data_IF_482763352737
#
_entry.id   IF_482763352737
#
_cell.length_a   1.000
_cell.length_b   1.000
_cell.length_c   1.000
_cell.angle_alpha   90.00
_cell.angle_beta   90.00
_cell.angle_gamma   90.00
#
_symmetry.space_group_name_H-M   'P 1'
#
loop_
_entity.id
_entity.type
_entity.pdbx_description
1 polymer ?
#
# COMPACT_ATOMS: atom_id res chain seq x y z
N UNK A 1 20.97 -18.11 29.04
CA UNK A 1 20.45 -17.47 27.95
C UNK A 1 19.58 -16.51 27.93
N UNK A 2 19.75 -15.12 28.32
CA UNK A 2 18.97 -14.38 28.66
C UNK A 2 17.60 -13.87 27.56
N UNK A 3 16.36 -14.74 28.27
CA UNK A 3 15.02 -14.60 26.94
C UNK A 3 14.35 -12.99 27.53
N UNK A 4 14.75 -11.90 27.72
CA UNK A 4 14.01 -10.17 27.99
C UNK A 4 14.61 -9.53 27.36
N UNK A 5 13.98 -9.38 26.03
CA UNK A 5 14.58 -8.57 25.22
C UNK A 5 13.33 -6.80 26.03
N UNK A 6 13.40 -5.86 26.19
CA UNK A 6 13.03 -4.82 26.77
C UNK A 6 12.18 -4.30 25.13
N UNK A 7 11.53 -4.41 24.79
CA UNK A 7 11.23 -3.46 23.83
C UNK A 7 10.47 -2.15 24.15
N UNK A 8 11.65 -1.32 23.85
CA UNK A 8 11.70 0.51 24.71
C UNK A 8 11.01 0.54 23.12
N UNK A 9 10.35 0.45 22.69
CA UNK A 9 9.37 0.98 21.55
C UNK A 9 8.62 2.16 21.67
N UNK A 10 8.40 2.95 21.67
CA UNK A 10 7.28 3.74 22.26
C UNK A 10 6.29 3.61 21.34
N UNK A 11 5.05 2.83 21.82
CA UNK A 11 3.76 2.32 21.39
C UNK A 11 3.22 3.53 20.80
N UNK A 12 3.06 4.24 21.41
CA UNK A 12 2.58 5.66 21.02
C UNK A 12 2.78 6.15 19.90
N UNK A 13 4.73 6.07 19.83
CA UNK A 13 5.12 6.56 18.87
C UNK A 13 4.98 5.88 17.47
N UNK A 14 4.88 4.38 17.66
CA UNK A 14 4.73 3.54 16.69
C UNK A 14 3.04 3.60 16.49
N UNK A 15 1.91 3.75 17.12
CA UNK A 15 0.86 4.06 16.48
C UNK A 15 0.19 5.55 15.41
N UNK A 16 1.43 6.88 16.05
CA UNK A 16 0.96 7.92 15.40
C UNK A 16 1.72 7.61 13.69
N UNK A 17 3.39 6.72 14.05
CA UNK A 17 3.84 6.86 12.99
C UNK A 17 2.99 6.28 11.61
N UNK A 18 2.58 5.46 12.34
CA UNK A 18 1.18 4.30 11.40
C UNK A 18 -0.05 5.04 10.84
N UNK A 19 -0.46 5.52 11.72
CA UNK A 19 -1.40 5.89 12.30
C UNK A 19 -1.34 7.59 10.16
N UNK A 20 -0.20 8.76 10.38
CA UNK A 20 0.34 9.53 9.64
C UNK A 20 0.62 9.00 7.86
N UNK A 21 1.41 7.75 8.36
CA UNK A 21 2.12 7.47 6.81
C UNK A 21 0.90 6.26 5.78
N UNK A 22 -0.41 5.73 6.95
CA UNK A 22 -1.30 5.08 6.36
C UNK A 22 -2.30 6.54 5.82
N UNK A 23 -3.01 7.25 6.70
CA UNK A 23 -3.21 8.39 6.07
C UNK A 23 -2.93 9.39 4.83
N UNK A 24 -1.79 9.29 4.68
CA UNK A 24 -0.80 10.11 3.92
C UNK A 24 -0.84 9.31 2.69
N UNK A 25 -0.76 7.61 2.76
CA UNK A 25 -0.53 6.38 1.78
C UNK A 25 -1.53 6.37 1.01
N UNK A 26 -2.66 6.84 1.97
CA UNK A 26 -4.72 5.79 1.52
C UNK A 26 -4.58 7.07 0.59
N UNK A 27 -4.68 8.57 0.77
CA UNK A 27 -4.93 9.66 -0.21
C UNK A 27 -3.91 9.93 -1.24
N UNK A 28 -3.56 9.07 -1.60
CA UNK A 28 -2.63 9.08 -2.97
C UNK A 28 -3.20 7.84 -4.07
N UNK A 29 -4.00 6.88 -3.86
CA UNK A 29 -4.87 6.22 -4.65
C UNK A 29 -6.63 7.19 -4.41
N UNK A 30 -6.75 7.73 -4.46
CA UNK A 30 -7.93 8.55 -3.26
C UNK A 30 -7.63 9.98 -4.17
N UNK A 31 -7.12 10.56 -4.36
CA UNK A 31 -7.03 11.78 -5.53
C UNK A 31 -7.60 11.80 -6.76
N UNK A 32 -7.23 10.96 -7.24
CA UNK A 32 -8.02 10.99 -8.91
C UNK A 32 -9.47 11.67 -8.58
N UNK A 33 -10.12 10.84 -8.02
CA UNK A 33 -11.51 10.99 -7.79
C UNK A 33 -11.92 12.44 -7.20
N UNK A 34 -11.20 13.26 -6.69
CA UNK A 34 -10.92 14.67 -6.58
C UNK A 34 -10.87 15.55 -7.64
N UNK A 35 -10.56 14.96 -8.63
CA UNK A 35 -10.69 16.04 -9.84
C UNK A 35 -11.66 15.32 -11.17
N UNK A 36 -11.33 13.89 -11.24
CA UNK A 36 -11.73 13.37 -12.57
C UNK A 36 -12.82 12.83 -12.20
N UNK A 37 -13.76 12.23 -13.55
CA UNK A 37 -15.38 11.21 -13.52
C UNK A 37 -15.24 10.20 -13.18
N UNK A 38 -16.09 9.46 -12.09
CA UNK A 38 -15.61 8.12 -11.44
C UNK A 38 -15.06 7.12 -12.70
N UNK A 39 -15.84 7.33 -13.97
CA UNK A 39 -15.36 6.03 -15.12
C UNK A 39 -13.57 6.60 -15.34
N UNK A 40 -12.91 7.89 -15.40
CA UNK A 40 -11.60 7.65 -15.40
C UNK A 40 -10.42 7.97 -14.40
N UNK A 41 -11.49 8.28 -13.03
CA UNK A 41 -10.54 8.01 -11.88
C UNK A 41 -10.74 7.11 -11.35
N UNK A 42 -11.98 5.89 -11.56
CA UNK A 42 -10.84 4.35 -11.46
C UNK A 42 -9.55 3.89 -12.13
N UNK A 43 -9.52 4.17 -13.22
CA UNK A 43 -8.33 3.78 -14.54
C UNK A 43 -7.47 3.95 -13.35
N UNK A 44 -7.19 5.21 -13.35
CA UNK A 44 -6.34 6.26 -13.11
C UNK A 44 -5.77 6.09 -11.23
N UNK A 45 -6.74 5.72 -10.60
CA UNK A 45 -6.18 5.17 -9.28
C UNK A 45 -6.01 3.95 -8.82
N UNK A 46 -6.31 3.21 -9.74
CA UNK A 46 -5.73 1.87 -10.26
C UNK A 46 -4.31 1.75 -10.45
N UNK A 47 -3.67 2.80 -11.56
CA UNK A 47 -2.82 2.76 -12.09
C UNK A 47 -1.67 3.35 -10.80
N UNK A 48 -2.44 4.53 -10.19
CA UNK A 48 -1.37 5.48 -9.12
C UNK A 48 -1.18 4.30 -7.93
N UNK A 49 -1.74 3.80 -7.65
CA UNK A 49 -1.75 2.51 -6.64
C UNK A 49 -0.79 1.83 -6.63
N UNK A 50 -0.81 0.92 -8.08
CA UNK A 50 0.23 -0.02 -8.52
C UNK A 50 1.56 0.43 -8.78
N UNK A 51 1.96 1.77 -8.78
CA UNK A 51 2.51 2.39 -9.29
C UNK A 51 3.24 2.84 -7.91
N UNK A 52 2.68 2.67 -6.58
CA UNK A 52 2.59 2.89 -5.11
C UNK A 52 3.50 1.67 -5.14
N UNK A 53 2.48 1.02 -4.90
CA UNK A 53 3.22 -0.35 -4.23
C UNK A 53 4.20 -0.80 -4.78
N UNK A 54 4.64 -0.71 -5.96
CA UNK A 54 6.21 -0.86 -6.91
C UNK A 54 6.87 -0.14 -6.09
N UNK A 55 7.03 1.53 -5.96
CA UNK A 55 8.28 1.97 -5.44
C UNK A 55 8.20 1.77 -3.99
N UNK A 56 7.11 1.87 -3.02
CA UNK A 56 7.10 1.13 -1.96
C UNK A 56 7.87 0.18 -1.71
N UNK A 57 7.48 -1.22 -2.48
CA UNK A 57 8.09 -2.29 -2.24
C UNK A 57 9.80 -2.13 -2.62
N UNK A 58 10.13 -1.07 -3.59
CA UNK A 58 11.13 -1.32 -4.26
C UNK A 58 11.96 -0.78 -2.89
N UNK A 59 11.65 0.45 -2.40
CA UNK A 59 12.01 1.12 -0.85
C UNK A 59 12.06 0.20 -0.08
N UNK A 60 11.40 -0.58 0.43
CA UNK A 60 11.20 -1.72 1.51
C UNK A 60 12.36 -3.08 1.11
N UNK A 61 12.53 -3.07 0.08
CA UNK A 61 13.47 -4.16 -0.05
C UNK A 61 14.76 -3.62 -0.08
N UNK A 62 15.13 -2.41 -0.36
CA UNK A 62 16.34 -1.81 -0.30
C UNK A 62 16.37 -1.16 1.36
N UNK A 63 15.78 -0.51 1.85
CA UNK A 63 16.16 -0.78 3.19
C UNK A 63 16.27 -1.83 4.33
N UNK A 64 15.41 -2.86 4.10
CA UNK A 64 15.56 -4.07 4.61
C UNK A 64 16.84 -5.23 4.54
N UNK A 65 17.31 -4.94 3.34
CA UNK A 65 18.46 -5.52 3.18
C UNK A 65 18.13 -6.40 2.20
N UNK A 66 17.03 -6.67 1.39
CA UNK A 66 16.12 -7.60 0.84
C UNK A 66 16.32 -7.41 -0.96
N UNK A 67 16.21 -8.33 -1.46
CA UNK A 67 16.47 -7.77 -3.48
C UNK A 67 15.48 -7.06 -3.66
N UNK A 68 15.87 -5.66 -3.83
CA UNK A 68 14.46 -4.50 -4.19
C UNK A 68 13.77 -5.01 -5.02
N UNK A 69 13.92 -5.50 -5.97
CA UNK A 69 13.17 -5.75 -7.63
C UNK A 69 12.14 -6.91 -7.28
N UNK A 70 12.77 -7.39 -6.58
CA UNK A 70 11.97 -8.89 -5.84
C UNK A 70 10.72 -8.60 -5.18
N UNK A 71 11.67 -7.60 -3.98
CA UNK A 71 10.32 -6.92 -3.26
C UNK A 71 9.09 -6.23 -3.50
N UNK A 72 9.62 -5.47 -4.82
CA UNK A 72 8.83 -4.69 -5.60
C UNK A 72 7.84 -5.49 -6.21
N UNK A 73 8.34 -6.26 -7.02
CA UNK A 73 7.48 -7.53 -7.34
C UNK A 73 6.59 -8.11 -6.74
N UNK A 74 7.48 -9.09 -5.89
CA UNK A 74 6.17 -9.60 -4.36
C UNK A 74 4.75 -8.05 -4.33
N UNK A 75 5.15 -7.35 -3.92
CA UNK A 75 3.96 -6.11 -3.65
C UNK A 75 3.05 -6.04 -4.61
N UNK A 76 3.70 -5.49 -5.47
CA UNK A 76 2.97 -5.47 -7.13
C UNK A 76 1.86 -6.76 -7.55
N UNK A 77 2.54 -7.73 -7.39
CA UNK A 77 1.66 -9.05 -7.64
C UNK A 77 0.74 -9.26 -6.26
N UNK A 78 0.89 -8.92 -5.12
CA UNK A 78 0.42 -9.67 -4.32
C UNK A 78 -1.28 -8.00 -4.27
N UNK A 79 -0.51 -6.90 -4.13
CA UNK A 79 -1.69 -5.66 -4.12
C UNK A 79 -2.51 -5.69 -5.61
N UNK A 80 -2.39 -5.84 -6.72
CA UNK A 80 -2.51 -6.27 -7.83
C UNK A 80 -3.59 -7.76 -8.14
N UNK A 81 -3.06 -8.35 -7.02
CA UNK A 81 -4.15 -9.55 -7.02
C UNK A 81 -5.70 -9.45 -6.13
N UNK A 82 -5.18 -8.69 -5.25
CA UNK A 82 -5.98 -7.82 -4.16
C UNK A 82 -6.94 -6.91 -4.91
N UNK A 83 -6.78 -6.19 -5.63
CA UNK A 83 -7.52 -5.01 -6.55
C UNK A 83 -8.06 -5.72 -7.44
N UNK A 84 -7.63 -6.66 -8.34
CA UNK A 84 -8.67 -7.67 -9.49
C UNK A 84 -10.00 -8.50 -8.65
N UNK A 85 -9.55 -8.82 -7.50
CA UNK A 85 -10.58 -9.69 -6.39
C UNK A 85 -11.36 -8.24 -6.23
N UNK A 86 -11.30 -7.49 -5.69
CA UNK A 86 -12.24 -6.19 -5.38
C UNK A 86 -12.62 -5.92 -6.30
N UNK A 87 -12.32 -5.84 -8.06
CA UNK A 87 -12.83 -5.32 -8.73
C UNK A 87 -14.41 -6.29 -9.27
N UNK A 88 -13.92 -7.45 -9.35
CA UNK A 88 -14.79 -8.90 -9.91
C UNK A 88 -15.95 -8.81 -8.19
N UNK A 89 -15.22 -8.57 -7.19
CA UNK A 89 -16.28 -8.32 -5.84
C UNK A 89 -17.25 -7.72 -6.11
N UNK A 90 -16.53 -5.94 -6.45
CA UNK A 90 -17.93 -5.12 -6.51
C UNK A 90 -18.37 -5.14 -7.72
N UNK A 91 -17.85 -5.11 -8.83
CA UNK A 91 -18.85 -5.49 -10.21
C UNK A 91 -19.96 -6.60 -9.64
N UNK A 92 -19.74 -7.99 -8.78
CA UNK A 92 -20.58 -9.03 -8.72
C UNK A 92 -21.61 -8.68 -7.32
N UNK A 93 -21.30 -7.72 -6.80
CA UNK A 93 -22.33 -6.86 -5.55
C UNK A 93 -23.10 -5.93 -6.28
N UNK A 94 -22.89 -5.27 -7.57
CA UNK A 94 -23.39 -4.02 -7.69
C UNK A 94 -23.59 -3.12 -6.88
N UNK A 95 -22.56 -2.61 -6.40
CA UNK A 95 -21.54 -1.53 -5.81
C UNK A 95 -21.46 -0.64 -6.45
#
# INVERSE_FOLDING_TARGET
>A
MDRKGRHRDSLIMGALLMFFSYLGAGLIPISPFLIFPPDVARVISIIIALIGLFVIGYFKGKVVGHKAMRSAVEMLIIGGLATAIGLIVGTFLKV
#
